data_IF_728332932542
#
_entry.id   IF_728332932542
#
_cell.length_a   1.000
_cell.length_b   1.000
_cell.length_c   1.000
_cell.angle_alpha   90.00
_cell.angle_beta   90.00
_cell.angle_gamma   90.00
#
_symmetry.space_group_name_H-M   'P 1'
#
loop_
_entity.id
_entity.type
_entity.pdbx_description
1 polymer ?
#
# COMPACT_ATOMS: atom_id res chain seq x y z
N UNK A 1 -9.43 -25.27 16.81
CA UNK A 1 -7.75 -25.03 16.31
C UNK A 1 -8.30 -25.74 14.89
N UNK A 2 -8.32 -24.66 14.40
CA UNK A 2 -7.54 -23.74 13.64
C UNK A 2 -8.34 -22.36 13.12
N UNK A 3 -8.01 -21.50 13.36
CA UNK A 3 -8.52 -19.85 12.51
C UNK A 3 -8.46 -19.63 11.60
N UNK A 4 -10.05 -19.68 10.63
CA UNK A 4 -9.90 -19.10 9.32
C UNK A 4 -11.46 -18.13 8.83
N UNK A 5 -11.75 -17.67 9.94
CA UNK A 5 -13.02 -17.16 9.74
C UNK A 5 -12.63 -15.23 10.34
N UNK A 6 -11.50 -15.03 10.02
CA UNK A 6 -11.03 -13.55 9.82
C UNK A 6 -10.53 -12.74 8.31
N UNK A 7 -11.32 -12.20 8.28
CA UNK A 7 -11.77 -11.19 7.25
C UNK A 7 -11.59 -12.31 5.42
N UNK A 8 -12.46 -12.23 5.39
CA UNK A 8 -13.15 -12.27 3.42
C UNK A 8 -12.84 -11.13 3.89
N UNK A 9 -12.08 -10.37 2.65
CA UNK A 9 -12.11 -8.58 2.22
C UNK A 9 -13.38 -8.45 1.40
N UNK A 10 -14.34 -7.80 1.93
CA UNK A 10 -15.46 -7.14 1.20
C UNK A 10 -14.78 -7.32 -0.36
N UNK A 11 -15.66 -7.83 -1.28
CA UNK A 11 -15.78 -7.41 -2.76
C UNK A 11 -16.05 -5.94 -3.39
N UNK A 12 -15.26 -5.03 -2.82
CA UNK A 12 -14.88 -4.34 -3.54
C UNK A 12 -14.29 -4.28 -4.89
N UNK A 13 -14.69 -4.04 -6.42
CA UNK A 13 -13.89 -3.90 -7.24
C UNK A 13 -12.35 -3.27 -6.88
N UNK A 14 -10.95 -3.80 -6.25
CA UNK A 14 -10.05 -3.32 -5.92
C UNK A 14 -9.94 -2.80 -7.99
N UNK A 15 -9.98 -1.71 -8.14
CA UNK A 15 -9.63 -0.73 -9.10
C UNK A 15 -8.17 -0.51 -8.66
N UNK A 16 -7.39 -1.57 -9.25
CA UNK A 16 -5.89 -2.20 -8.88
C UNK A 16 -5.46 -0.87 -9.91
N UNK A 17 -5.15 0.28 -9.47
CA UNK A 17 -4.51 1.37 -10.30
C UNK A 17 -3.02 0.77 -9.77
N UNK A 18 -2.31 0.01 -10.39
CA UNK A 18 -1.06 -0.26 -10.25
C UNK A 18 -0.36 1.27 -10.62
N UNK A 19 1.00 1.80 -9.96
CA UNK A 19 1.59 3.06 -10.05
C UNK A 19 2.98 2.69 -10.45
N UNK A 20 3.44 3.03 -11.43
CA UNK A 20 5.13 2.74 -12.17
C UNK A 20 5.75 4.17 -11.48
N UNK A 21 6.85 3.47 -11.28
CA UNK A 21 8.17 4.80 -10.55
C UNK A 21 9.56 4.04 -11.17
N UNK A 22 10.01 5.29 -11.87
CA UNK A 22 11.28 4.73 -11.74
C UNK A 22 12.20 5.06 -10.60
N UNK A 23 12.77 4.21 -9.99
CA UNK A 23 14.27 5.13 -8.95
C UNK A 23 15.36 5.32 -9.70
N UNK A 24 16.00 6.35 -9.74
CA UNK A 24 17.28 7.05 -9.49
C UNK A 24 18.02 7.42 -8.21
N UNK A 25 19.36 8.02 -8.41
CA UNK A 25 20.56 8.33 -7.53
C UNK A 25 19.12 9.75 -7.32
N UNK A 26 18.41 10.16 -8.36
CA UNK A 26 18.05 11.89 -7.70
C UNK A 26 16.34 11.69 -7.81
N UNK A 27 15.94 10.79 -7.57
CA UNK A 27 14.17 10.03 -7.66
C UNK A 27 14.13 9.16 -6.74
N UNK A 28 14.92 9.14 -5.21
CA UNK A 28 14.73 7.48 -4.47
C UNK A 28 13.57 7.40 -3.91
N UNK A 29 12.54 8.26 -3.76
CA UNK A 29 11.24 8.28 -3.14
C UNK A 29 10.12 8.55 -4.18
N UNK A 30 8.92 7.70 -3.53
CA UNK A 30 7.52 7.93 -4.07
C UNK A 30 6.46 7.66 -2.92
N UNK A 31 5.45 8.29 -3.33
CA UNK A 31 4.20 7.81 -2.63
C UNK A 31 2.98 9.26 -2.73
N UNK A 32 1.89 8.89 -2.14
CA UNK A 32 0.73 10.39 -1.74
C UNK A 32 0.95 11.22 -0.82
N UNK A 33 1.15 12.50 -1.08
CA UNK A 33 1.43 13.11 0.16
C UNK A 33 0.24 13.44 0.74
N UNK A 34 -0.82 13.08 -0.28
CA UNK A 34 -1.98 13.08 0.68
C UNK A 34 -2.86 11.75 0.88
N UNK A 35 -2.41 11.08 1.36
CA UNK A 35 -2.17 9.37 1.27
C UNK A 35 -3.79 9.40 1.88
N UNK A 36 -4.16 9.92 3.06
CA UNK A 36 -5.44 10.16 4.11
C UNK A 36 -5.70 11.13 4.69
N UNK A 37 -6.78 11.37 4.87
CA UNK A 37 -7.30 12.90 5.81
C UNK A 37 -6.96 12.46 7.41
N UNK A 38 -6.47 12.89 7.92
CA UNK A 38 -6.25 12.62 9.48
C UNK A 38 -7.26 12.87 9.85
N UNK A 39 -8.53 13.55 9.64
CA UNK A 39 -9.54 13.58 10.68
C UNK A 39 -9.87 11.71 10.13
N UNK A 40 -9.89 11.24 9.29
CA UNK A 40 -10.47 9.91 8.69
C UNK A 40 -9.42 8.95 9.55
N UNK A 41 -8.07 8.74 9.82
CA UNK A 41 -7.25 8.22 10.34
C UNK A 41 -7.62 8.36 12.04
N UNK A 42 -8.33 9.09 12.24
CA UNK A 42 -8.41 9.29 13.97
C UNK A 42 -9.87 8.44 14.45
N UNK A 43 -10.68 8.63 13.20
CA UNK A 43 -12.25 8.16 13.36
C UNK A 43 -12.40 7.02 13.69
N UNK A 44 -12.28 6.37 15.33
CA UNK A 44 -12.05 5.18 15.83
C UNK A 44 -13.33 4.42 15.27
N UNK A 45 -14.39 4.53 14.57
CA UNK A 45 -15.50 3.84 13.52
C UNK A 45 -14.76 3.05 11.96
N UNK A 46 -13.78 3.86 12.13
CA UNK A 46 -12.98 3.32 10.77
C UNK A 46 -12.06 1.81 11.16
N UNK A 47 -11.45 2.24 12.29
CA UNK A 47 -10.32 0.95 12.77
C UNK A 47 -9.31 0.98 12.70
N UNK A 48 -8.93 2.31 11.90
CA UNK A 48 -7.43 2.09 11.22
C UNK A 48 -6.69 2.31 12.09
N UNK A 49 -6.46 2.90 13.44
CA UNK A 49 -5.63 3.41 14.71
C UNK A 49 -6.01 2.63 15.94
N UNK A 50 -5.20 2.10 15.91
CA UNK A 50 -5.51 0.85 17.32
C UNK A 50 -4.34 1.11 18.26
N UNK A 51 -4.87 1.40 19.16
CA UNK A 51 -3.39 1.59 20.55
C UNK A 51 -2.54 2.75 19.79
N UNK A 52 -2.73 3.71 19.13
CA UNK A 52 -2.16 4.02 18.71
C UNK A 52 -0.65 3.73 17.26
N UNK A 53 -1.31 2.47 17.14
CA UNK A 53 -0.64 1.96 16.04
C UNK A 53 -1.67 1.96 14.66
N UNK A 54 -0.85 2.26 13.48
CA UNK A 54 -1.44 2.37 12.08
C UNK A 54 -0.56 1.47 11.10
N UNK A 55 -1.41 0.23 10.62
CA UNK A 55 -0.27 -0.53 9.98
C UNK A 55 -0.84 -0.42 8.50
N UNK A 56 0.42 -0.30 7.44
CA UNK A 56 0.17 0.53 6.22
C UNK A 56 1.00 -0.94 5.28
N UNK A 57 0.22 -1.73 4.15
CA UNK A 57 0.27 -2.29 3.37
C UNK A 57 0.97 -2.14 1.98
N UNK A 58 1.90 -2.27 1.66
CA UNK A 58 2.40 -2.06 0.02
C UNK A 58 3.06 -3.25 -0.72
N UNK A 59 2.23 -3.48 -1.94
CA UNK A 59 2.88 -4.41 -2.67
C UNK A 59 3.82 -3.97 -4.00
N UNK A 60 5.01 -4.12 -4.07
CA UNK A 60 6.05 -3.90 -4.53
C UNK A 60 6.45 -4.77 -5.70
N UNK A 61 6.13 -4.52 -7.20
CA UNK A 61 6.77 -5.16 -8.17
C UNK A 61 8.19 -4.74 -8.69
N UNK A 62 9.23 -5.01 -8.71
CA UNK A 62 10.76 -4.78 -9.29
C UNK A 62 10.77 -5.11 -10.80
N UNK A 63 10.81 -4.11 -11.98
CA UNK A 63 10.97 -4.65 -13.01
C UNK A 63 12.50 -3.58 -13.20
N UNK A 64 13.26 -4.33 -13.95
CA UNK A 64 14.74 -3.86 -14.24
C UNK A 64 15.50 -4.12 -15.28
N UNK A 65 15.74 -3.25 -16.31
CA UNK A 65 16.14 -3.24 -18.04
C UNK A 65 17.70 -3.54 -17.86
N UNK A 66 17.45 -5.01 -18.19
CA UNK A 66 18.60 -5.86 -18.93
C UNK A 66 19.55 -5.73 -20.06
N UNK A 67 20.70 -4.53 -20.00
CA UNK A 67 21.14 -4.61 -20.94
C UNK A 67 21.97 -6.24 -21.57
N UNK A 68 21.61 -6.77 -22.36
CA UNK A 68 22.09 -7.67 -23.17
C UNK A 68 23.17 -7.35 -24.38
N UNK A 69 24.54 -7.59 -24.05
CA UNK A 69 25.52 -7.22 -25.11
C UNK A 69 25.71 -8.28 -25.59
N UNK A 70 25.50 -8.65 -26.66
CA UNK A 70 25.46 -9.78 -28.29
C UNK A 70 26.71 -9.59 -28.98
#
# INVERSE_FOLDING_TARGET
MERQDFFSPPAVPVTQDSVERWFSATSVNWGYPQFMALKTLQDASKGFLVYDCLIVEAEITVVSKVKRFS
#
